data_IF_603249314878
#
_entry.id   IF_603249314878
#
_cell.length_a   1.000
_cell.length_b   1.000
_cell.length_c   1.000
_cell.angle_alpha   90.00
_cell.angle_beta   90.00
_cell.angle_gamma   90.00
#
_symmetry.space_group_name_H-M   'P 1'
#
loop_
_entity.id
_entity.type
_entity.pdbx_description
1 polymer ?
#
# COMPACT_ATOMS: atom_id res chain seq x y z
N UNK A 1 10.91 9.01 27.84
CA UNK A 1 11.62 8.49 26.98
C UNK A 1 10.42 8.74 25.52
N UNK A 2 11.06 9.53 24.88
CA UNK A 2 9.66 10.48 23.94
C UNK A 2 10.61 10.59 22.64
N UNK A 3 10.63 9.32 21.38
CA UNK A 3 11.44 9.99 20.78
C UNK A 3 10.86 8.84 19.87
N UNK A 4 9.87 8.66 19.40
CA UNK A 4 9.44 7.51 17.88
C UNK A 4 8.16 7.33 17.36
N UNK A 5 7.33 8.80 17.58
CA UNK A 5 5.81 9.19 17.00
C UNK A 5 6.52 10.55 15.87
N UNK A 6 7.85 10.48 15.05
CA UNK A 6 7.56 11.70 14.60
C UNK A 6 7.81 11.77 13.34
N UNK A 7 6.90 10.80 12.50
CA UNK A 7 7.52 10.80 10.52
C UNK A 7 5.84 9.79 10.30
N UNK A 8 4.96 10.08 10.60
CA UNK A 8 3.71 10.33 9.38
C UNK A 8 3.33 11.47 8.97
N UNK A 9 4.05 11.83 8.07
CA UNK A 9 3.88 13.27 7.56
C UNK A 9 3.39 13.09 6.34
N UNK A 10 2.23 13.20 6.28
CA UNK A 10 1.53 14.29 4.82
C UNK A 10 2.11 14.65 4.05
N UNK A 11 2.50 13.78 2.80
CA UNK A 11 3.28 14.73 1.72
C UNK A 11 2.82 15.37 0.97
N UNK A 12 3.15 16.69 0.74
CA UNK A 12 2.40 17.10 -0.78
C UNK A 12 3.33 17.21 -2.05
N UNK A 13 2.63 16.13 -3.11
CA UNK A 13 3.59 15.77 -3.96
C UNK A 13 3.17 16.78 -5.24
N UNK A 14 4.34 17.18 -5.72
CA UNK A 14 3.39 17.77 -7.45
C UNK A 14 2.97 16.59 -8.07
N UNK A 15 1.92 17.69 -9.07
CA UNK A 15 1.05 17.19 -9.91
C UNK A 15 1.66 16.04 -10.70
N UNK A 16 2.81 16.72 -11.24
CA UNK A 16 3.35 15.32 -12.21
C UNK A 16 3.97 13.93 -11.05
N UNK A 17 4.12 14.02 -10.38
CA UNK A 17 4.73 13.25 -9.49
C UNK A 17 3.58 12.21 -8.90
N UNK A 18 2.47 12.62 -8.91
CA UNK A 18 1.33 12.26 -8.09
C UNK A 18 0.31 11.63 -9.75
N UNK A 19 -0.03 12.42 -10.61
CA UNK A 19 -0.19 11.78 -12.12
C UNK A 19 0.91 10.20 -11.92
N UNK A 20 2.31 10.20 -11.83
CA UNK A 20 2.73 9.10 -12.00
C UNK A 20 2.38 7.95 -11.37
N UNK A 21 2.17 8.29 -10.18
CA UNK A 21 1.37 7.37 -9.01
C UNK A 21 0.25 6.70 -9.65
N UNK A 22 -0.52 7.82 -9.87
CA UNK A 22 -2.07 7.85 -10.08
C UNK A 22 -1.80 6.09 -11.61
N UNK A 23 -1.26 6.48 -12.50
CA UNK A 23 -0.47 5.84 -13.76
C UNK A 23 -0.76 4.45 -13.79
N UNK A 24 -0.02 4.13 -12.02
CA UNK A 24 0.49 2.53 -11.84
C UNK A 24 -0.67 2.32 -10.70
N UNK A 25 -1.84 2.62 -10.29
CA UNK A 25 -2.78 2.45 -9.33
C UNK A 25 -3.26 0.76 -9.91
N UNK A 26 -3.43 0.40 -10.62
CA UNK A 26 -3.88 -0.69 -11.51
C UNK A 26 -2.72 -1.49 -11.59
N UNK A 27 -1.31 -1.51 -10.93
CA UNK A 27 -0.33 -2.86 -11.33
C UNK A 27 -0.64 -2.87 -9.63
N UNK A 28 -0.79 -1.81 -8.27
CA UNK A 28 -1.06 -2.36 -7.10
C UNK A 28 -2.13 -2.65 -6.30
N UNK A 29 -3.46 -2.47 -7.30
CA UNK A 29 -4.71 -3.63 -7.45
C UNK A 29 -4.02 -5.02 -7.80
N UNK A 30 -3.53 -5.13 -8.88
CA UNK A 30 -2.76 -6.25 -9.46
C UNK A 30 -1.95 -7.05 -8.45
N UNK A 31 -1.02 -6.72 -7.76
CA UNK A 31 -0.34 -7.19 -6.25
C UNK A 31 -0.89 -7.47 -5.24
N UNK A 32 -1.90 -6.80 -5.13
CA UNK A 32 -2.72 -6.31 -3.90
C UNK A 32 -3.76 -8.10 -4.13
N UNK A 33 -4.37 -8.08 -5.37
CA UNK A 33 -5.58 -9.41 -5.19
C UNK A 33 -4.57 -10.58 -5.58
N UNK A 34 -3.44 -10.51 -5.97
CA UNK A 34 -2.34 -11.60 -6.17
C UNK A 34 -2.08 -12.27 -4.74
N UNK A 35 -1.96 -11.04 -3.35
CA UNK A 35 -1.51 -11.49 -2.25
C UNK A 35 -2.67 -11.89 -1.45
N UNK A 36 -4.02 -11.22 -1.56
CA UNK A 36 -4.84 -11.48 -0.56
C UNK A 36 -6.17 -11.92 -0.68
N UNK A 37 -5.44 -13.00 -2.26
CA UNK A 37 -6.98 -13.62 -2.74
C UNK A 37 -7.93 -12.46 -3.04
N UNK A 38 -9.41 -13.60 -3.67
CA UNK A 38 -10.55 -12.33 -3.98
C UNK A 38 -11.19 -11.13 -3.04
N UNK A 39 -10.45 -10.05 -3.80
CA UNK A 39 -10.54 -8.85 -3.12
C UNK A 39 -12.77 -8.50 -2.23
N UNK A 40 -13.13 -9.27 -3.39
CA UNK A 40 -14.58 -9.59 -2.84
C UNK A 40 -15.05 -9.96 -1.39
N UNK A 41 -13.59 -10.45 -0.54
CA UNK A 41 -13.45 -10.73 1.04
C UNK A 41 -12.90 -9.85 1.89
N UNK A 42 -12.75 -8.58 0.87
CA UNK A 42 -11.50 -7.52 1.57
C UNK A 42 -12.81 -6.24 1.63
N UNK A 43 -13.94 -6.20 1.48
CA UNK A 43 -14.89 -5.32 1.75
C UNK A 43 -14.98 -4.68 3.12
N UNK A 44 -14.29 -5.28 4.12
CA UNK A 44 -14.76 -5.17 5.40
C UNK A 44 -13.84 -5.26 6.60
N UNK A 45 -12.41 -5.46 6.03
CA UNK A 45 -11.07 -5.62 6.61
C UNK A 45 -9.89 -5.47 6.73
N UNK A 46 -9.15 -4.07 7.24
CA UNK A 46 -7.92 -3.87 6.72
C UNK A 46 -7.05 -5.54 7.17
N UNK A 47 -6.56 -5.59 5.98
CA UNK A 47 -5.69 -6.27 6.11
C UNK A 47 -4.20 -6.38 5.65
N UNK A 48 -3.23 -7.35 6.57
CA UNK A 48 -1.27 -6.85 6.71
C UNK A 48 -0.95 -7.92 6.09
N UNK A 49 0.43 -8.15 5.40
CA UNK A 49 0.73 -9.49 5.08
C UNK A 49 2.30 -9.52 5.03
N UNK A 50 2.86 -9.78 6.17
CA UNK A 50 4.18 -9.90 6.19
C UNK A 50 4.73 -11.00 5.09
N UNK A 51 5.83 -10.80 4.67
CA UNK A 51 6.44 -11.50 3.59
C UNK A 51 7.69 -12.25 4.33
N UNK A 52 7.59 -13.99 4.47
CA UNK A 52 8.99 -14.67 5.21
C UNK A 52 9.97 -14.77 4.03
N UNK A 53 10.93 -14.97 4.34
CA UNK A 53 11.94 -16.54 3.13
C UNK A 53 11.62 -17.90 4.03
N UNK A 54 11.27 -18.53 3.02
CA UNK A 54 10.72 -19.89 2.75
C UNK A 54 12.08 -20.85 3.54
N UNK A 55 13.33 -20.90 3.20
CA UNK A 55 13.82 -21.17 3.90
C UNK A 55 14.63 -21.40 4.92
N UNK A 56 14.22 -19.94 5.52
CA UNK A 56 14.96 -19.46 6.98
C UNK A 56 13.58 -19.23 7.50
N UNK A 57 12.67 -18.97 7.65
CA UNK A 57 11.23 -18.67 8.58
C UNK A 57 11.42 -17.48 9.08
N UNK A 58 12.01 -16.86 8.36
CA UNK A 58 12.31 -14.83 8.66
C UNK A 58 12.01 -13.95 7.95
N UNK A 59 11.52 -12.95 8.28
CA UNK A 59 10.77 -11.72 7.62
C UNK A 59 12.08 -11.27 7.24
N UNK A 60 11.76 -10.69 6.02
CA UNK A 60 12.48 -9.97 4.92
C UNK A 60 12.03 -8.95 4.99
N UNK A 61 11.40 -7.88 6.02
CA UNK A 61 11.19 -6.50 6.12
C UNK A 61 10.05 -5.83 5.17
N UNK A 62 9.14 -6.97 4.04
CA UNK A 62 7.97 -6.65 3.64
C UNK A 62 7.11 -6.41 3.78
N UNK A 63 5.91 -6.00 4.26
CA UNK A 63 5.32 -5.80 4.17
C UNK A 63 3.60 -4.92 3.33
N UNK A 64 2.77 -5.56 3.46
CA UNK A 64 1.79 -4.94 2.01
C UNK A 64 0.42 -4.86 3.08
N UNK A 65 -0.31 -3.69 3.44
CA UNK A 65 -1.45 -3.82 4.20
C UNK A 65 -2.13 -2.82 2.41
N UNK A 66 -3.59 -3.21 2.78
CA UNK A 66 -4.55 -2.89 2.31
C UNK A 66 -5.89 -3.00 2.97
N UNK A 67 -6.85 -1.86 2.92
CA UNK A 67 -8.38 -1.83 3.19
C UNK A 67 -9.22 -0.73 2.13
N UNK A 68 -10.51 -0.96 2.10
CA UNK A 68 -11.43 0.06 1.86
C UNK A 68 -11.93 0.31 3.39
N UNK A 69 -12.32 1.48 3.47
CA UNK A 69 -13.03 2.22 4.35
C UNK A 69 -13.90 2.87 4.06
N UNK A 70 -15.64 2.95 4.65
CA UNK A 70 -16.44 3.24 4.32
C UNK A 70 -17.62 2.64 4.85
N UNK A 71 -19.04 3.89 4.95
CA UNK A 71 -19.90 2.81 4.97
C UNK A 71 -20.89 1.69 4.18
N UNK A 72 -21.00 0.44 4.41
CA UNK A 72 -21.11 -0.55 3.20
C UNK A 72 -22.53 -0.08 2.87
N UNK A 73 -24.05 0.52 3.70
CA UNK A 73 -25.02 0.97 3.00
C UNK A 73 -24.88 1.82 1.91
N UNK A 74 -24.03 2.93 2.33
CA UNK A 74 -23.70 3.96 1.01
C UNK A 74 -22.73 3.78 0.10
N UNK A 75 -21.85 2.68 0.33
CA UNK A 75 -20.67 2.16 -0.49
C UNK A 75 -21.69 1.75 -2.15
N UNK A 76 -22.92 1.29 -2.26
CA UNK A 76 -23.83 1.30 -3.26
C UNK A 76 -24.31 2.13 -3.74
N UNK A 77 -24.48 3.66 -3.20
CA UNK A 77 -25.05 4.80 -3.52
C UNK A 77 -24.07 5.67 -3.95
N UNK A 78 -24.28 5.56 -5.63
CA UNK A 78 -22.95 6.53 -6.42
C UNK A 78 -23.43 7.81 -6.39
N UNK A 79 -24.30 8.42 -5.16
CA UNK A 79 -24.19 9.78 -5.20
C UNK A 79 -23.55 10.46 -3.51
N UNK A 80 -22.87 8.95 -3.17
CA UNK A 80 -21.70 9.13 -1.84
C UNK A 80 -20.47 9.23 -2.15
N UNK A 81 -19.67 9.68 -1.72
CA UNK A 81 -17.92 9.89 -1.82
C UNK A 81 -17.39 9.53 -0.72
N UNK A 82 -18.08 8.78 0.11
CA UNK A 82 -17.62 8.01 1.19
C UNK A 82 -16.53 6.43 1.67
N UNK A 83 -16.01 6.60 0.38
CA UNK A 83 -15.01 5.41 0.07
C UNK A 83 -13.98 5.98 -0.12
N UNK A 84 -12.72 5.30 0.84
CA UNK A 84 -11.67 5.62 0.69
C UNK A 84 -11.02 4.45 0.36
N UNK A 85 -10.20 4.25 -0.48
CA UNK A 85 -9.01 3.10 -0.28
C UNK A 85 -7.58 3.26 0.09
N UNK A 86 -7.49 2.68 0.74
CA UNK A 86 -5.51 2.57 1.11
C UNK A 86 -4.78 1.38 0.96
N UNK A 87 -3.36 1.98 0.43
CA UNK A 87 -2.83 1.10 0.72
C UNK A 87 -1.27 1.03 1.43
N UNK A 88 -0.55 0.43 1.78
CA UNK A 88 0.27 0.35 2.59
C UNK A 88 1.55 -0.22 2.15
N UNK A 89 2.55 0.19 1.55
CA UNK A 89 3.47 -0.75 1.55
C UNK A 89 4.84 -0.28 2.25
N UNK A 90 5.56 -1.32 2.74
CA UNK A 90 6.67 -1.33 3.85
C UNK A 90 7.82 -2.42 3.18
N UNK A 91 8.83 -1.40 3.08
CA UNK A 91 10.39 -2.29 3.15
C UNK A 91 11.56 -1.39 3.93
N UNK A 92 11.73 -2.58 4.71
CA UNK A 92 13.03 -2.38 5.73
C UNK A 92 12.36 -0.95 6.39
N UNK A 93 13.19 -0.12 6.83
CA UNK A 93 12.41 1.41 7.37
C UNK A 93 11.81 1.82 6.76
N UNK A 94 11.29 1.97 5.88
CA UNK A 94 10.92 3.08 4.52
C UNK A 94 9.35 2.68 3.96
N UNK A 95 8.35 3.33 4.07
CA UNK A 95 6.79 3.34 3.66
C UNK A 95 6.70 4.53 3.10
N UNK A 96 5.06 3.95 1.87
CA UNK A 96 4.34 4.73 1.63
C UNK A 96 2.80 3.86 1.64
N UNK A 97 2.16 5.10 2.62
CA UNK A 97 0.74 5.27 2.40
C UNK A 97 -0.02 5.72 1.44
N UNK A 98 -0.88 5.13 0.76
CA UNK A 98 -1.51 5.49 -0.82
C UNK A 98 -2.89 5.80 0.32
N UNK A 99 -3.48 7.08 -0.37
CA UNK A 99 -5.17 6.79 -0.65
C UNK A 99 -5.76 7.64 -1.57
N UNK A 100 -6.78 6.89 -1.87
CA UNK A 100 -7.43 7.25 -3.39
C UNK A 100 -8.93 7.57 -2.66
N UNK A 101 -9.30 8.25 -3.53
CA UNK A 101 -10.18 8.70 -3.92
C UNK A 101 -11.44 7.78 -4.55
N UNK A 102 -12.87 7.72 -4.72
CA UNK A 102 -13.62 6.45 -5.49
C UNK A 102 -13.15 6.91 -7.16
N UNK A 103 -12.15 7.20 -7.78
CA UNK A 103 -11.95 7.81 -9.03
C UNK A 103 -10.53 7.64 -9.24
N UNK A 104 -10.00 6.90 -8.19
CA UNK A 104 -8.60 5.99 -7.90
C UNK A 104 -7.44 7.38 -8.77
N UNK A 105 -8.29 9.00 -8.20
CA UNK A 105 -7.33 9.52 -7.88
C UNK A 105 -7.16 9.88 -6.30
N UNK A 106 -5.34 10.55 -6.39
CA UNK A 106 -4.41 10.18 -4.53
C UNK A 106 -5.64 11.47 -3.85
N UNK A 107 -5.98 10.89 -2.89
CA UNK A 107 -6.53 11.85 -1.84
C UNK A 107 -5.15 12.59 -1.08
N UNK A 108 -4.90 11.60 -0.86
CA UNK A 108 -3.04 11.91 0.28
C UNK A 108 -2.37 10.86 0.29
N UNK A 109 -0.96 11.32 0.36
CA UNK A 109 0.20 10.13 0.48
C UNK A 109 0.52 10.88 1.42
N UNK A 110 1.50 9.70 2.57
CA UNK A 110 1.51 9.79 3.74
C UNK A 110 2.80 8.26 4.03
N UNK A 111 4.12 9.26 3.91
CA UNK A 111 5.64 8.45 3.76
C UNK A 111 6.78 9.07 4.77
N UNK A 112 7.27 8.37 4.75
CA UNK A 112 9.26 9.32 5.36
C UNK A 112 10.08 8.61 4.64
N UNK A 113 9.32 8.51 3.07
CA UNK A 113 10.98 8.67 2.00
C UNK A 113 10.80 10.27 2.18
N UNK A 114 12.57 10.61 1.98
CA UNK A 114 12.25 11.86 1.82
C UNK A 114 12.13 12.63 0.46
N UNK A 115 11.62 13.66 0.61
CA UNK A 115 11.07 14.33 -0.75
C UNK A 115 12.28 15.00 -1.45
N UNK A 116 12.91 15.44 -1.11
CA UNK A 116 14.14 16.01 -1.23
C UNK A 116 14.66 16.45 -2.68
N UNK A 117 14.28 15.20 -3.37
CA UNK A 117 14.81 14.80 -5.22
C UNK A 117 12.94 14.60 -5.61
N UNK A 118 13.51 15.41 -7.46
CA UNK A 118 12.08 15.37 -8.01
C UNK A 118 11.58 13.88 -7.96
N UNK A 119 10.19 13.68 -8.05
CA UNK A 119 9.78 12.06 -8.16
C UNK A 119 10.19 10.90 -7.26
N UNK A 120 10.90 11.33 -5.73
CA UNK A 120 11.72 10.78 -4.69
C UNK A 120 10.27 9.48 -4.69
N UNK A 121 9.06 9.87 -4.53
CA UNK A 121 8.04 8.62 -3.91
C UNK A 121 7.68 7.77 -5.01
N UNK A 122 7.22 8.36 -6.27
CA UNK A 122 7.09 7.30 -7.02
C UNK A 122 8.18 6.24 -8.18
N UNK A 123 9.56 7.24 -8.00
CA UNK A 123 10.29 5.72 -7.93
C UNK A 123 10.57 5.33 -6.85
N UNK A 124 10.39 5.37 -5.65
CA UNK A 124 10.35 4.27 -4.26
C UNK A 124 9.34 3.18 -4.94
N UNK A 125 8.04 3.54 -5.47
CA UNK A 125 7.11 3.21 -5.49
C UNK A 125 7.59 2.28 -6.93
N UNK A 126 7.86 2.33 -7.70
CA UNK A 126 8.40 1.76 -9.31
C UNK A 126 9.45 0.59 -8.58
N UNK A 127 10.63 0.55 -7.28
CA UNK A 127 10.90 -0.20 -7.18
C UNK A 127 10.68 -1.07 -5.91
N UNK A 128 9.44 -0.33 -5.62
CA UNK A 128 8.49 -1.76 -4.15
C UNK A 128 8.15 -2.73 -5.30
N UNK A 129 7.12 -1.87 -6.53
CA UNK A 129 6.43 -2.84 -7.55
C UNK A 129 7.51 -3.73 -8.20
N UNK A 130 8.31 -3.25 -8.69
CA UNK A 130 9.60 -4.29 -8.92
C UNK A 130 9.64 -5.73 -7.94
N UNK A 131 9.99 -5.62 -6.87
CA UNK A 131 10.57 -6.29 -5.70
C UNK A 131 9.11 -7.12 -5.46
N UNK A 132 7.63 -6.96 -5.30
CA UNK A 132 6.83 -7.53 -5.00
C UNK A 132 6.42 -8.71 -6.72
N UNK A 133 6.52 -7.95 -7.91
CA UNK A 133 6.46 -8.77 -8.95
C UNK A 133 7.62 -10.24 -8.69
N UNK A 134 8.90 -9.39 -8.59
CA UNK A 134 10.01 -10.43 -8.14
C UNK A 134 9.35 -11.57 -6.87
N UNK A 135 9.10 -11.25 -6.07
CA UNK A 135 8.46 -12.38 -4.63
C UNK A 135 7.25 -12.87 -5.59
N UNK A 136 6.02 -12.49 -6.06
CA UNK A 136 4.93 -13.13 -6.58
C UNK A 136 5.55 -14.06 -7.73
N UNK A 137 6.21 -13.86 -8.48
CA UNK A 137 6.67 -14.62 -9.63
C UNK A 137 7.87 -15.41 -9.12
N UNK A 138 8.23 -15.66 -7.87
CA UNK A 138 9.53 -16.79 -7.11
C UNK A 138 8.75 -17.55 -6.00
N UNK A 139 7.67 -17.61 -5.65
CA UNK A 139 6.48 -18.39 -4.63
C UNK A 139 7.38 -19.36 -4.10
N UNK A 140 7.59 -20.18 -4.30
CA UNK A 140 8.90 -21.39 -3.87
C UNK A 140 9.78 -20.74 -3.20
N UNK A 141 10.17 -19.36 -3.06
CA UNK A 141 10.80 -18.89 -2.02
C UNK A 141 10.61 -17.96 -1.00
N UNK A 142 9.22 -18.21 -0.95
CA UNK A 142 8.94 -16.91 0.05
C UNK A 142 7.35 -17.69 0.44
N UNK A 143 6.85 -17.29 1.78
CA UNK A 143 5.24 -17.48 2.07
C UNK A 143 4.86 -16.16 2.81
N UNK A 144 3.66 -15.74 2.89
CA UNK A 144 2.67 -14.98 3.16
C UNK A 144 2.35 -15.47 4.99
N UNK A 145 2.59 -14.44 6.05
CA UNK A 145 1.85 -14.37 7.25
C UNK A 145 1.25 -13.73 7.25
N UNK A 146 0.03 -13.39 7.50
CA UNK A 146 -1.41 -12.78 7.51
C UNK A 146 -1.09 -12.11 9.18
N UNK A 147 -0.84 -10.44 8.91
CA UNK A 147 -0.99 -10.04 10.46
C UNK A 147 -2.06 -9.05 10.80
N UNK A 148 -2.53 -9.04 11.96
CA UNK A 148 -3.64 -7.96 12.15
C UNK A 148 -2.82 -6.96 12.81
N UNK A 149 -3.01 -5.37 11.86
CA UNK A 149 -2.74 -4.40 11.85
C UNK A 149 -3.70 -2.96 12.72
N UNK A 150 -3.65 -2.05 13.41
CA UNK A 150 -4.50 -1.13 13.79
C UNK A 150 -4.09 0.10 13.29
N UNK A 151 -4.20 0.97 12.58
CA UNK A 151 -3.82 1.93 12.12
C UNK A 151 -4.06 3.55 13.16
#
# INVERSE_FOLDING_TARGET
MTERYQSQNEVELQDNEKGLIEDNIDHLDTIVISLFDNLDELDRVERQVAIYNADTCTPIGIHLGYSICGDPEIQTDPKHNEFEQFYKLVIGDEFVKIHLNRDYSIQKIITNIATNKPYAVAHWLDRAYKTFDYLLNASENFYLEWEHFSF
#
